data_IF_336340116868
#
_entry.id   IF_336340116868
#
_cell.length_a   1.000
_cell.length_b   1.000
_cell.length_c   1.000
_cell.angle_alpha   90.00
_cell.angle_beta   90.00
_cell.angle_gamma   90.00
#
_symmetry.space_group_name_H-M   'P 1'
#
loop_
_entity.id
_entity.type
_entity.pdbx_description
1 polymer ?
#
# COMPACT_ATOMS: atom_id res chain seq x y z
N UNK A 1 -23.45 -3.66 15.01
CA UNK A 1 -22.46 -2.52 14.92
C UNK A 1 -22.24 -2.49 13.04
N UNK A 2 -21.42 -1.29 12.89
CA UNK A 2 -20.83 -0.60 11.49
C UNK A 2 -20.24 -2.26 10.85
N UNK A 3 -19.15 -3.09 11.60
CA UNK A 3 -18.54 -4.05 11.53
C UNK A 3 -19.16 -4.85 10.65
N UNK A 4 -20.10 -5.51 11.50
CA UNK A 4 -21.48 -6.67 11.17
C UNK A 4 -22.14 -6.70 9.81
N UNK A 5 -21.80 -5.48 9.74
CA UNK A 5 -22.79 -5.03 8.13
C UNK A 5 -22.00 -5.47 7.15
N UNK A 6 -20.69 -5.00 7.32
CA UNK A 6 -19.37 -5.44 6.10
C UNK A 6 -18.68 -6.85 6.32
N UNK A 7 -19.35 -7.75 6.89
CA UNK A 7 -18.96 -9.10 7.62
C UNK A 7 -17.76 -9.75 7.66
N UNK A 8 -17.16 -8.12 8.74
CA UNK A 8 -16.10 -7.89 9.46
C UNK A 8 -16.37 -8.87 11.36
N UNK A 9 -14.98 -9.76 11.28
CA UNK A 9 -15.69 -10.56 12.87
C UNK A 9 -14.53 -9.39 13.19
N UNK A 10 -15.05 -8.90 14.57
CA UNK A 10 -14.25 -8.42 15.89
C UNK A 10 -14.05 -9.29 16.33
N UNK A 11 -12.78 -9.42 16.66
CA UNK A 11 -12.18 -10.65 17.77
C UNK A 11 -11.50 -9.69 19.08
N UNK A 12 -12.21 -9.39 20.11
CA UNK A 12 -12.04 -8.65 21.05
C UNK A 12 -10.82 -8.95 21.87
N UNK A 13 -10.03 -10.00 21.90
CA UNK A 13 -8.45 -10.18 21.75
C UNK A 13 -7.70 -9.98 21.04
N UNK A 14 -8.41 -9.35 19.65
CA UNK A 14 -7.23 -9.38 18.47
C UNK A 14 -6.04 -8.09 18.84
N UNK A 15 -4.73 -8.13 18.28
CA UNK A 15 -4.15 -7.13 18.28
C UNK A 15 -5.01 -5.72 16.92
N UNK A 16 -4.60 -4.90 18.01
CA UNK A 16 -5.21 -4.00 16.90
C UNK A 16 -4.09 -3.69 15.40
N UNK A 17 -4.77 -3.37 14.27
CA UNK A 17 -3.75 -3.20 12.89
C UNK A 17 -4.35 -1.44 12.43
N UNK A 18 -3.81 -0.41 12.43
CA UNK A 18 -3.66 0.68 12.36
C UNK A 18 -2.92 1.32 10.82
N UNK A 19 -3.64 1.68 10.04
CA UNK A 19 -2.80 2.01 8.68
C UNK A 19 -2.87 3.53 8.95
N UNK A 20 -1.80 4.25 8.68
CA UNK A 20 -2.07 5.66 8.64
C UNK A 20 -1.36 6.29 7.43
N UNK A 21 -1.98 6.92 6.30
CA UNK A 21 -1.45 7.57 5.13
C UNK A 21 -0.82 8.23 5.19
N UNK A 22 0.64 8.15 4.74
CA UNK A 22 1.41 9.25 5.11
C UNK A 22 1.17 10.34 3.75
N UNK A 23 0.97 9.78 3.01
CA UNK A 23 1.52 10.44 1.36
C UNK A 23 0.19 10.00 0.55
N UNK A 24 -0.32 10.84 -0.39
CA UNK A 24 -0.58 9.88 -1.94
C UNK A 24 -0.87 11.13 -2.79
N UNK A 25 -0.13 10.55 -4.07
CA UNK A 25 0.15 11.21 -5.49
C UNK A 25 -0.27 10.84 -6.03
N UNK A 26 -1.33 11.49 -7.14
CA UNK A 26 -1.68 11.19 -8.36
C UNK A 26 -1.67 11.98 -9.49
N UNK A 27 -1.69 12.11 -10.32
CA UNK A 27 -1.00 12.61 -11.83
C UNK A 27 -2.60 13.18 -11.97
N UNK A 28 -3.05 14.29 -12.86
CA UNK A 28 -3.81 14.33 -13.34
C UNK A 28 -4.10 13.87 -15.16
N UNK A 29 -4.85 13.59 -15.44
CA UNK A 29 -5.08 13.03 -16.47
C UNK A 29 -4.35 13.23 -18.04
N UNK A 30 -4.66 14.83 -17.69
CA UNK A 30 -3.85 15.62 -18.68
C UNK A 30 -2.17 15.40 -18.90
N UNK A 31 -1.52 15.17 -17.58
CA UNK A 31 -0.38 14.97 -17.43
C UNK A 31 0.33 13.38 -17.90
N UNK A 32 -0.54 12.48 -17.68
CA UNK A 32 -0.80 11.00 -18.52
C UNK A 32 -0.27 10.78 -19.64
N UNK A 33 -1.12 12.17 -20.82
CA UNK A 33 -1.26 12.32 -22.11
C UNK A 33 0.38 13.00 -22.55
N UNK A 34 0.72 13.88 -21.75
CA UNK A 34 1.77 14.90 -22.53
C UNK A 34 3.43 14.15 -22.25
N UNK A 35 3.53 13.01 -22.84
CA UNK A 35 5.44 12.47 -22.62
C UNK A 35 5.47 12.26 -21.24
N UNK A 36 4.86 11.42 -20.26
CA UNK A 36 5.14 10.69 -19.24
C UNK A 36 6.62 10.55 -18.47
N UNK A 37 7.68 11.29 -18.62
CA UNK A 37 9.07 10.83 -18.15
C UNK A 37 9.33 12.34 -16.65
N UNK A 38 8.98 13.62 -17.23
CA UNK A 38 9.70 14.52 -16.75
C UNK A 38 8.88 14.82 -15.79
N UNK A 39 7.64 14.48 -14.94
CA UNK A 39 6.71 15.19 -13.92
C UNK A 39 5.76 14.02 -13.22
N UNK A 40 6.90 12.90 -13.23
CA UNK A 40 7.44 12.18 -11.76
C UNK A 40 6.13 11.28 -11.42
N UNK A 41 6.65 9.90 -10.88
CA UNK A 41 5.32 8.70 -10.58
C UNK A 41 4.49 8.86 -9.20
N UNK A 42 3.32 8.61 -9.89
CA UNK A 42 2.46 8.43 -8.78
C UNK A 42 3.14 7.60 -7.56
N UNK A 43 2.76 7.47 -6.26
CA UNK A 43 3.57 7.51 -4.73
C UNK A 43 2.21 7.19 -3.51
N UNK A 44 2.44 5.86 -3.07
CA UNK A 44 1.37 5.40 -2.25
C UNK A 44 2.40 5.14 -1.09
N UNK A 45 2.12 5.90 0.23
CA UNK A 45 2.99 5.51 1.42
C UNK A 45 2.39 5.45 2.66
N UNK A 46 1.92 4.74 4.02
CA UNK A 46 1.89 4.91 4.90
C UNK A 46 2.79 4.16 6.08
N UNK A 47 2.46 4.38 7.41
CA UNK A 47 2.81 3.29 8.45
C UNK A 47 1.53 2.83 8.63
N UNK A 48 2.29 1.35 9.05
CA UNK A 48 1.11 0.32 9.93
C UNK A 48 1.98 0.24 10.93
N UNK A 49 0.65 0.12 11.99
CA UNK A 49 1.29 -0.07 13.41
C UNK A 49 0.32 -1.10 13.64
N UNK A 50 0.61 -2.48 14.22
CA UNK A 50 0.40 -3.75 14.58
C UNK A 50 0.86 -3.79 16.32
N UNK A 51 -0.10 -3.74 17.49
CA UNK A 51 0.49 -3.54 18.16
C UNK A 51 1.23 -2.41 18.53
N UNK A 52 2.07 -2.97 19.47
CA UNK A 52 3.54 -2.03 19.86
C UNK A 52 4.73 -2.00 18.49
N UNK A 53 4.40 -2.68 17.39
CA UNK A 53 5.06 -2.61 16.08
C UNK A 53 4.79 -1.85 14.67
N UNK A 54 5.71 -0.94 14.52
CA UNK A 54 5.47 0.03 13.50
C UNK A 54 6.37 -0.07 12.00
N UNK A 55 5.96 -0.50 10.92
CA UNK A 55 6.49 -0.40 9.98
C UNK A 55 6.07 0.40 8.72
N UNK A 56 7.03 0.84 7.84
CA UNK A 56 6.37 1.49 6.59
C UNK A 56 5.96 0.65 5.59
N UNK A 57 5.11 1.01 4.34
CA UNK A 57 5.07 0.60 3.58
C UNK A 57 4.40 1.48 2.26
N UNK A 58 5.10 1.34 0.85
CA UNK A 58 5.18 2.71 0.05
C UNK A 58 5.57 1.81 -1.11
N UNK A 59 4.88 2.27 -2.12
CA UNK A 59 5.65 2.06 -3.53
C UNK A 59 4.91 3.00 -4.66
N UNK A 60 5.63 3.45 -5.63
CA UNK A 60 5.49 4.19 -6.89
C UNK A 60 5.64 3.57 -8.18
N UNK A 61 4.93 4.28 -9.29
CA UNK A 61 4.67 3.99 -10.48
C UNK A 61 5.92 3.85 -11.50
N UNK A 62 7.36 4.44 -10.58
CA UNK A 62 8.49 4.34 -11.79
C UNK A 62 8.55 3.09 -12.29
N UNK A 63 8.94 2.59 -12.80
CA UNK A 63 9.76 1.40 -13.02
C UNK A 63 11.10 1.42 -13.51
N UNK A 64 12.14 0.29 -12.31
CA UNK A 64 13.79 0.97 -12.45
C UNK A 64 14.11 1.09 -13.66
N UNK A 65 13.80 0.90 -14.92
CA UNK A 65 14.11 0.60 -16.52
C UNK A 65 13.41 1.77 -17.44
N UNK A 66 13.71 2.74 -18.05
CA UNK A 66 13.09 3.47 -18.77
C UNK A 66 12.41 3.03 -19.92
N UNK A 67 13.22 1.31 -20.47
CA UNK A 67 12.25 1.02 -21.58
C UNK A 67 10.92 0.71 -21.23
N UNK A 68 10.34 0.19 -20.45
CA UNK A 68 8.89 -0.58 -19.98
C UNK A 68 7.99 0.21 -19.44
N UNK A 69 8.12 1.54 -19.27
CA UNK A 69 7.09 2.77 -19.19
C UNK A 69 6.82 2.55 -17.76
N UNK A 70 6.46 3.02 -17.44
CA UNK A 70 5.05 3.35 -16.21
C UNK A 70 4.29 2.03 -15.60
N UNK A 71 4.24 1.55 -14.02
CA UNK A 71 3.36 0.68 -13.75
C UNK A 71 1.66 1.39 -13.45
N UNK A 72 0.93 0.70 -13.39
CA UNK A 72 -0.02 1.55 -12.92
C UNK A 72 -0.70 1.84 -11.63
N UNK A 73 -1.35 2.57 -11.04
CA UNK A 73 -1.51 2.51 -9.34
C UNK A 73 -2.58 1.65 -9.10
N UNK A 74 -3.29 1.08 -9.40
CA UNK A 74 -3.60 -0.52 -8.83
C UNK A 74 -2.54 -1.24 -9.24
N UNK A 75 -1.56 -1.25 -10.03
CA UNK A 75 -0.46 -2.19 -9.19
C UNK A 75 0.62 -1.79 -7.99
N UNK A 76 0.91 -0.29 -8.15
CA UNK A 76 0.99 0.30 -6.93
C UNK A 76 -0.03 0.13 -5.49
N UNK A 77 -0.87 0.10 -5.90
CA UNK A 77 -2.10 0.17 -4.34
C UNK A 77 -2.34 -1.49 -4.26
N UNK A 78 -2.04 -2.76 -5.07
CA UNK A 78 -1.76 -3.74 -4.94
C UNK A 78 -0.61 -4.04 -3.81
N UNK A 79 0.77 -3.05 -4.35
CA UNK A 79 2.25 -4.50 -4.20
C UNK A 79 1.78 -3.38 -2.61
N UNK A 80 1.80 -2.39 -2.12
CA UNK A 80 1.37 -1.62 -0.74
C UNK A 80 0.69 -2.53 0.29
N UNK A 81 -0.65 -2.89 -0.80
CA UNK A 81 -1.45 -4.18 -0.20
C UNK A 81 -0.70 -5.17 0.41
N UNK A 82 0.10 -5.91 -0.13
CA UNK A 82 1.27 -7.13 -0.05
C UNK A 82 1.84 -6.41 1.14
N UNK A 83 2.78 -5.82 0.90
CA UNK A 83 3.35 -5.17 1.94
C UNK A 83 3.11 -5.12 3.16
N UNK A 84 1.57 -4.19 3.64
CA UNK A 84 0.46 -4.19 4.49
C UNK A 84 0.55 -5.74 5.33
N UNK A 85 0.22 -6.74 4.35
CA UNK A 85 -0.08 -8.32 4.89
C UNK A 85 0.84 -8.93 5.51
N UNK A 86 1.70 -8.29 4.11
CA UNK A 86 3.13 -9.36 4.99
C UNK A 86 3.89 -9.11 6.09
N UNK A 87 3.90 -7.79 6.27
CA UNK A 87 4.18 -7.19 7.61
C UNK A 87 3.55 -7.46 8.64
N UNK A 88 2.35 -7.64 8.55
CA UNK A 88 1.06 -7.82 9.96
C UNK A 88 1.38 -9.74 9.44
N UNK A 89 1.86 -10.37 8.63
CA UNK A 89 2.06 -12.11 9.24
C UNK A 89 3.72 -12.26 9.43
N UNK A 90 4.34 -11.41 9.22
CA UNK A 90 5.78 -11.17 10.31
C UNK A 90 5.74 -10.79 11.78
N UNK A 91 4.61 -9.95 12.26
CA UNK A 91 4.32 -9.75 13.58
C UNK A 91 3.63 -10.69 14.13
N UNK A 92 2.60 -11.43 13.51
CA UNK A 92 1.94 -12.65 14.30
C UNK A 92 2.65 -13.96 14.11
N UNK A 93 4.38 -13.74 13.45
CA UNK A 93 5.05 -14.89 13.60
C UNK A 93 4.63 -15.35 12.31
N UNK A 94 3.85 -15.62 11.30
CA UNK A 94 3.29 -16.49 10.14
C UNK A 94 4.82 -16.15 9.01
N UNK A 95 5.04 -17.75 8.20
CA UNK A 95 5.60 -17.80 7.26
C UNK A 95 5.31 -16.83 6.29
N UNK A 96 5.94 -16.02 5.75
CA UNK A 96 5.35 -15.65 4.17
C UNK A 96 6.08 -16.52 3.09
N UNK A 97 5.21 -16.91 2.07
CA UNK A 97 5.51 -17.78 0.81
C UNK A 97 5.67 -16.91 0.19
N UNK A 98 6.24 -16.94 -0.98
CA UNK A 98 6.71 -15.70 -2.17
C UNK A 98 5.64 -16.02 -3.08
#
# INVERSE_FOLDING_TARGET
>A
MRAEHLGLRIDPNGVPVTIHITSVRSRSDGARMAFNFFDGADYVSGTVDVGDATFEVGENTWLYWAPTGFRSIQDVAEAVGKQVANGVAIVAGEPIEE
#
